data_IF_973294691764
#
_entry.id   IF_973294691764
#
_cell.length_a   1.000
_cell.length_b   1.000
_cell.length_c   1.000
_cell.angle_alpha   90.00
_cell.angle_beta   90.00
_cell.angle_gamma   90.00
#
_symmetry.space_group_name_H-M   'P 1'
#
loop_
_entity.id
_entity.type
_entity.pdbx_description
1 polymer ?
#
# COMPACT_ATOMS: atom_id res chain seq x y z
N UNK A 1 11.80 26.45 21.52
CA UNK A 1 9.91 26.43 21.16
C UNK A 1 9.49 26.02 22.12
N UNK A 2 7.93 26.38 22.18
CA UNK A 2 7.06 25.76 23.79
C UNK A 2 6.97 24.76 23.56
N UNK A 3 7.00 24.04 25.21
CA UNK A 3 7.18 22.75 24.86
C UNK A 3 5.74 22.38 24.24
N UNK A 4 4.63 23.22 24.52
CA UNK A 4 3.06 22.96 24.09
C UNK A 4 3.48 22.41 22.29
N UNK A 5 3.94 23.16 21.65
CA UNK A 5 4.26 23.48 20.26
C UNK A 5 4.73 22.26 19.85
N UNK A 6 6.39 21.35 20.13
CA UNK A 6 6.79 20.29 20.34
C UNK A 6 5.66 19.16 20.56
N UNK A 7 4.73 18.97 21.32
CA UNK A 7 3.98 17.87 21.56
C UNK A 7 2.81 17.33 20.57
N UNK A 8 2.96 19.33 20.10
CA UNK A 8 1.57 19.31 19.02
C UNK A 8 1.88 18.40 17.82
N UNK A 9 3.05 18.74 16.85
CA UNK A 9 4.10 18.39 15.95
C UNK A 9 4.28 16.77 16.17
N UNK A 10 4.83 16.35 17.49
CA UNK A 10 5.15 14.73 17.38
C UNK A 10 3.72 14.19 17.49
N UNK A 11 2.44 14.89 18.47
CA UNK A 11 0.88 13.85 18.22
C UNK A 11 0.47 13.98 16.70
N UNK A 12 1.09 15.07 15.70
CA UNK A 12 0.45 14.94 14.99
C UNK A 12 1.49 13.34 13.96
N UNK A 13 2.87 13.47 13.93
CA UNK A 13 3.62 12.83 13.53
C UNK A 13 3.17 11.41 13.49
N UNK A 14 2.68 11.18 14.62
CA UNK A 14 2.43 10.24 15.38
C UNK A 14 1.29 9.56 14.49
N UNK A 15 -0.22 10.28 14.54
CA UNK A 15 -1.19 9.90 13.95
C UNK A 15 -0.35 10.09 12.44
N UNK A 16 0.22 10.68 11.46
CA UNK A 16 0.09 10.96 10.08
C UNK A 16 1.09 9.21 10.06
N UNK A 17 2.20 8.53 11.00
CA UNK A 17 2.83 7.18 10.79
C UNK A 17 1.40 6.19 10.61
N UNK A 18 0.73 6.12 11.76
CA UNK A 18 -0.44 5.33 12.07
C UNK A 18 -1.52 5.14 10.66
N UNK A 19 -1.99 6.65 10.15
CA UNK A 19 -2.72 6.82 8.62
C UNK A 19 -1.92 5.99 7.71
N UNK A 20 -0.74 6.33 7.50
CA UNK A 20 0.21 5.22 6.56
C UNK A 20 0.74 3.72 6.75
N UNK A 21 0.72 3.57 7.90
CA UNK A 21 0.46 2.48 8.33
C UNK A 21 -0.35 1.40 7.84
N UNK A 22 -1.64 1.85 7.93
CA UNK A 22 -2.83 1.45 7.60
C UNK A 22 -3.38 1.74 6.22
N UNK A 23 -2.70 2.38 5.85
CA UNK A 23 -2.94 2.24 4.36
C UNK A 23 -1.75 1.12 3.67
N UNK A 24 -0.62 1.32 3.84
CA UNK A 24 -0.09 0.21 3.73
C UNK A 24 -0.43 -1.37 3.90
N UNK A 25 -1.21 -1.29 4.60
CA UNK A 25 -2.03 -2.71 5.19
C UNK A 25 -3.01 -2.89 4.06
N UNK A 26 -3.72 -2.01 3.52
CA UNK A 26 -5.19 -1.80 2.92
C UNK A 26 -4.55 -2.16 1.73
N UNK A 27 -3.50 -1.25 1.09
CA UNK A 27 -2.40 -1.60 -0.35
C UNK A 27 -2.34 -3.42 -0.39
N UNK A 28 -2.00 -3.34 0.27
CA UNK A 28 -0.72 -5.28 0.90
C UNK A 28 -2.41 -6.11 0.60
N UNK A 29 -3.34 -5.90 0.98
CA UNK A 29 -4.64 -6.57 0.99
C UNK A 29 -5.31 -6.23 -0.66
N UNK A 30 -5.49 -5.50 -1.14
CA UNK A 30 -5.55 -5.34 -2.16
C UNK A 30 -5.34 -6.23 -3.67
N UNK A 31 -3.64 -5.99 -3.12
CA UNK A 31 -2.62 -6.63 -4.31
C UNK A 31 -2.45 -8.66 -3.91
N UNK A 32 -3.06 -8.74 -2.71
CA UNK A 32 -3.21 -10.40 -2.20
C UNK A 32 -4.60 -10.81 -2.83
N UNK A 33 -5.59 -9.84 -3.16
CA UNK A 33 -6.28 -10.15 -3.51
C UNK A 33 -6.96 -10.23 -5.13
N UNK A 34 -6.34 -9.50 -5.68
CA UNK A 34 -5.72 -8.98 -7.34
C UNK A 34 -4.89 -10.54 -7.47
N UNK A 35 -3.67 -10.99 -7.05
CA UNK A 35 -3.06 -12.05 -7.12
C UNK A 35 -3.55 -13.27 -7.09
N UNK A 36 -4.63 -13.54 -6.33
CA UNK A 36 -5.84 -14.57 -5.99
C UNK A 36 -6.91 -14.44 -7.00
N UNK A 37 -7.07 -13.17 -7.64
CA UNK A 37 -7.77 -13.50 -8.53
C UNK A 37 -7.18 -14.14 -10.48
N UNK A 38 -6.34 -13.29 -10.31
CA UNK A 38 -5.18 -13.74 -11.66
C UNK A 38 -5.16 -15.49 -11.46
N UNK A 39 -5.03 -16.14 -10.32
CA UNK A 39 -4.71 -17.40 -10.20
C UNK A 39 -5.94 -18.09 -10.51
N UNK A 40 -6.81 -17.49 -9.99
CA UNK A 40 -8.06 -18.24 -10.31
C UNK A 40 -8.25 -18.35 -11.58
N UNK A 41 -8.69 -17.07 -12.46
CA UNK A 41 -8.32 -16.64 -13.67
C UNK A 41 -7.82 -17.80 -14.97
N UNK A 42 -6.50 -17.98 -14.45
CA UNK A 42 -5.63 -18.80 -15.22
C UNK A 42 -5.58 -19.99 -14.63
N UNK A 43 -6.56 -20.53 -13.66
CA UNK A 43 -6.92 -22.20 -13.66
C UNK A 43 -8.50 -22.57 -14.35
N UNK A 44 -9.22 -21.07 -13.99
CA UNK A 44 -10.54 -21.47 -15.40
C UNK A 44 -10.36 -21.00 -16.95
N UNK A 45 -9.11 -20.50 -17.37
CA UNK A 45 -8.93 -20.42 -18.31
C UNK A 45 -8.71 -21.53 -19.38
N UNK A 46 -8.07 -23.02 -18.05
CA UNK A 46 -7.65 -23.94 -18.76
C UNK A 46 -8.73 -24.97 -19.03
N UNK A 47 -10.03 -24.47 -18.40
CA UNK A 47 -10.96 -25.13 -18.70
C UNK A 47 -12.33 -24.55 -19.53
N UNK A 48 -11.64 -23.39 -20.12
CA UNK A 48 -12.80 -22.18 -21.18
C UNK A 48 -13.16 -23.18 -22.55
N UNK A 49 -14.29 -23.20 -22.77
CA UNK A 49 -14.44 -24.02 -23.91
C UNK A 49 -14.82 -23.18 -25.30
N UNK A 50 -14.56 -22.07 -25.01
CA UNK A 50 -14.76 -20.70 -26.17
C UNK A 50 -14.05 -19.99 -26.59
N UNK A 51 -13.53 -19.45 -27.23
CA UNK A 51 -12.51 -18.43 -27.34
C UNK A 51 -13.03 -17.20 -26.87
N UNK A 52 -14.26 -16.83 -27.09
CA UNK A 52 -14.78 -15.29 -26.35
C UNK A 52 -14.71 -15.10 -24.69
N UNK A 53 -15.49 -16.36 -24.04
CA UNK A 53 -14.40 -17.19 -22.72
C UNK A 53 -13.13 -16.18 -22.28
N UNK A 54 -12.01 -17.10 -23.02
CA UNK A 54 -10.71 -17.43 -22.74
C UNK A 54 -10.60 -15.70 -23.42
N UNK A 55 -10.52 -14.37 -24.24
CA UNK A 55 -10.83 -13.57 -24.50
C UNK A 55 -10.81 -12.63 -23.40
N UNK A 56 -12.16 -12.82 -23.21
CA UNK A 56 -12.60 -12.14 -21.60
C UNK A 56 -11.60 -12.17 -20.45
N UNK A 57 -11.18 -13.02 -20.03
CA UNK A 57 -10.78 -14.15 -18.74
C UNK A 57 -9.10 -13.40 -19.54
N UNK A 58 -8.04 -12.96 -20.38
CA UNK A 58 -6.92 -12.47 -20.40
C UNK A 58 -7.42 -11.11 -20.35
N UNK A 59 -8.08 -10.38 -20.81
CA UNK A 59 -8.34 -9.02 -20.84
C UNK A 59 -8.25 -8.59 -19.48
N UNK A 60 -9.08 -9.40 -18.42
CA UNK A 60 -9.28 -8.85 -16.80
C UNK A 60 -8.01 -9.31 -16.48
N UNK A 61 -7.22 -10.65 -16.99
CA UNK A 61 -5.91 -10.77 -16.23
C UNK A 61 -4.79 -9.82 -16.48
N UNK A 62 -4.82 -8.93 -17.63
CA UNK A 62 -4.17 -7.74 -18.04
C UNK A 62 -4.60 -6.86 -17.51
N UNK A 63 -5.92 -6.54 -17.18
CA UNK A 63 -6.39 -5.51 -15.89
C UNK A 63 -5.82 -5.46 -14.56
N UNK A 64 -5.86 -6.37 -14.18
CA UNK A 64 -5.68 -6.96 -12.80
C UNK A 64 -3.86 -7.34 -12.37
N UNK A 65 -3.34 -7.33 -13.72
CA UNK A 65 -1.90 -7.28 -13.51
C UNK A 65 -1.32 -5.19 -13.75
N UNK A 66 -2.13 -4.72 -14.33
CA UNK A 66 -1.78 -3.47 -14.05
C UNK A 66 -2.12 -2.60 -13.13
N UNK A 67 -3.53 -3.13 -11.99
CA UNK A 67 -4.05 -2.81 -10.88
C UNK A 67 -2.75 -3.08 -9.75
N UNK A 68 -1.61 -4.33 -9.94
CA UNK A 68 -1.28 -4.69 -9.05
C UNK A 68 0.32 -4.13 -9.37
N UNK A 69 0.73 -3.61 -10.95
CA UNK A 69 1.97 -2.59 -10.87
C UNK A 69 1.84 -1.32 -9.84
N UNK A 70 0.45 -0.62 -10.30
CA UNK A 70 -0.35 0.63 -9.54
C UNK A 70 -0.10 0.82 -8.15
N UNK A 71 -0.66 -0.84 -7.35
CA UNK A 71 -0.39 -0.96 -5.94
C UNK A 71 0.84 -0.93 -5.55
N UNK A 72 1.67 -1.66 -6.34
CA UNK A 72 3.03 -2.29 -5.68
C UNK A 72 3.66 -0.94 -5.70
N UNK A 73 3.71 -0.08 -6.56
CA UNK A 73 4.68 1.49 -6.85
C UNK A 73 4.02 2.50 -5.73
N UNK A 74 2.37 2.52 -5.18
CA UNK A 74 1.58 3.18 -4.20
C UNK A 74 2.62 2.54 -2.39
N UNK A 75 2.63 1.07 -2.65
CA UNK A 75 3.31 1.25 -1.55
C UNK A 75 4.96 1.46 -1.33
N UNK A 76 5.64 1.33 -2.57
CA UNK A 76 7.15 1.70 -2.44
C UNK A 76 7.35 3.50 -1.68
N UNK A 77 5.82 4.02 -2.38
CA UNK A 77 5.87 5.59 -2.15
C UNK A 77 6.18 5.45 -0.43
N UNK A 78 4.40 4.55 -0.36
CA UNK A 78 3.96 4.67 0.98
C UNK A 78 4.94 4.29 2.06
N UNK A 79 5.88 3.52 2.28
CA UNK A 79 7.18 2.99 2.50
C UNK A 79 8.23 4.02 2.61
N UNK A 80 8.52 4.64 1.59
CA UNK A 80 9.11 5.70 1.49
C UNK A 80 8.86 7.23 2.35
N UNK A 81 7.51 7.18 2.31
CA UNK A 81 7.08 8.55 3.35
C UNK A 81 6.84 7.65 4.77
N UNK A 82 6.47 6.34 5.17
CA UNK A 82 6.71 6.45 6.45
C UNK A 82 8.39 6.38 7.12
N UNK A 83 9.04 6.11 6.38
CA UNK A 83 10.36 6.04 6.40
C UNK A 83 10.91 7.32 7.02
N UNK A 84 10.48 8.40 6.44
CA UNK A 84 10.84 9.79 5.78
C UNK A 84 10.13 10.54 7.66
N UNK A 85 8.66 10.27 8.01
CA UNK A 85 7.66 10.42 8.99
C UNK A 85 8.45 9.85 10.18
N UNK A 86 8.85 8.66 10.38
CA UNK A 86 9.60 7.63 11.45
C UNK A 86 10.91 8.50 11.50
N UNK A 87 11.87 9.05 10.77
CA UNK A 87 13.08 9.73 10.93
C UNK A 87 12.57 11.24 11.72
N UNK A 88 11.77 12.10 10.87
CA UNK A 88 11.17 13.54 11.58
C UNK A 88 11.30 13.14 13.03
N UNK A 89 10.04 12.09 13.45
CA UNK A 89 9.82 11.82 14.97
C UNK A 89 10.63 11.49 15.77
N UNK A 90 11.53 10.95 15.29
CA UNK A 90 13.29 10.62 16.15
C UNK A 90 13.44 11.59 16.60
N UNK A 91 14.09 12.66 15.55
CA UNK A 91 14.72 13.62 15.41
C UNK A 91 14.27 14.50 16.64
N UNK A 92 12.50 14.86 16.37
CA UNK A 92 11.77 15.64 17.61
C UNK A 92 12.08 15.26 18.98
N UNK A 93 11.90 13.84 18.97
CA UNK A 93 11.88 12.86 20.24
C UNK A 93 12.89 13.37 20.71
N UNK A 94 14.51 12.84 20.15
CA UNK A 94 15.65 13.09 20.36
C UNK A 94 16.37 14.53 21.25
N UNK A 95 15.20 15.31 20.61
CA UNK A 95 15.42 16.90 20.91
C UNK A 95 15.01 17.80 22.46
N UNK A 96 14.05 16.50 22.84
CA UNK A 96 13.31 16.85 24.15
C UNK A 96 14.42 16.95 24.93
N UNK A 97 15.58 17.41 25.94
CA UNK A 97 16.09 16.95 26.91
C UNK A 97 14.97 16.52 28.30
N UNK A 98 15.65 15.33 28.60
CA UNK A 98 15.17 14.70 29.84
C UNK A 98 15.11 15.93 30.89
#
# INVERSE_FOLDING_TARGET
>A
MSINFTKAIVSKLQRDIADIESNIVSEKNKLKKAQAKIKQLERDMKLSQSHNDLSSKMTRINKLTEEIKISTHSQADLNKQLASKKASLNQHQSKEPK
#
